data_IF_459952019694
#
_entry.id   IF_459952019694
#
_cell.length_a   1.000
_cell.length_b   1.000
_cell.length_c   1.000
_cell.angle_alpha   90.00
_cell.angle_beta   90.00
_cell.angle_gamma   90.00
#
_symmetry.space_group_name_H-M   'P 1'
#
loop_
_entity.id
_entity.type
_entity.pdbx_description
1 polymer ?
#
# COMPACT_ATOMS: atom_id res chain seq x y z
N UNK A 1 29.68 53.03 52.47
CA UNK A 1 28.71 52.54 53.21
C UNK A 1 28.37 51.09 51.99
N UNK A 2 28.79 49.88 52.59
CA UNK A 2 28.76 48.95 51.66
C UNK A 2 27.86 48.12 52.06
N UNK A 3 26.43 48.20 51.73
CA UNK A 3 25.67 46.89 52.06
C UNK A 3 23.69 47.32 51.62
N UNK A 4 23.93 47.28 50.32
CA UNK A 4 22.62 47.32 49.62
C UNK A 4 22.66 46.61 48.33
N UNK A 5 23.83 46.11 48.30
CA UNK A 5 23.99 44.63 47.39
C UNK A 5 23.12 43.05 48.19
N UNK A 6 22.46 42.83 48.00
CA UNK A 6 21.58 41.68 48.32
C UNK A 6 19.87 41.42 48.90
N UNK A 7 19.23 41.94 47.55
CA UNK A 7 18.24 41.54 47.70
C UNK A 7 18.06 40.92 46.35
N UNK A 8 17.79 39.78 45.80
CA UNK A 8 17.30 38.94 44.95
C UNK A 8 16.08 39.31 44.67
N UNK A 9 15.88 40.39 43.86
CA UNK A 9 14.10 40.55 42.95
C UNK A 9 14.30 39.28 42.83
N UNK A 10 13.44 38.25 43.12
CA UNK A 10 12.60 37.34 42.49
C UNK A 10 11.81 37.64 41.82
N UNK A 11 12.15 37.96 40.43
CA UNK A 11 11.26 37.96 38.90
C UNK A 11 10.81 36.89 39.38
N UNK A 12 9.50 36.29 39.69
CA UNK A 12 8.75 34.89 39.11
C UNK A 12 8.65 34.83 37.59
N UNK A 13 9.58 34.20 37.14
CA UNK A 13 10.03 34.01 35.39
C UNK A 13 8.59 33.20 35.20
N UNK A 14 8.21 32.72 35.94
CA UNK A 14 6.28 31.66 36.00
C UNK A 14 5.23 32.72 35.18
N UNK A 15 5.06 33.64 35.87
CA UNK A 15 3.77 34.52 35.35
C UNK A 15 3.32 35.45 34.69
N UNK A 16 4.27 35.14 33.36
CA UNK A 16 4.02 35.92 32.03
C UNK A 16 4.27 34.45 31.20
N UNK A 17 2.90 33.83 31.35
CA UNK A 17 1.98 33.00 30.90
C UNK A 17 1.22 33.02 31.15
N UNK A 18 0.67 34.52 30.46
CA UNK A 18 -1.06 34.83 30.44
C UNK A 18 -1.56 34.05 29.23
N UNK A 19 -2.17 32.95 30.07
CA UNK A 19 -3.17 32.14 29.22
C UNK A 19 -4.50 33.20 28.17
N UNK A 20 -4.44 33.52 27.01
CA UNK A 20 -5.68 33.87 26.64
C UNK A 20 -4.91 34.08 24.95
N UNK A 21 -4.13 33.56 24.32
CA UNK A 21 -4.03 33.87 23.08
C UNK A 21 -2.97 33.11 22.68
N UNK A 22 -3.05 32.66 22.00
CA UNK A 22 -3.06 32.13 20.46
C UNK A 22 -4.32 31.44 19.40
N UNK A 23 -5.40 31.24 20.68
CA UNK A 23 -6.72 29.82 19.71
C UNK A 23 -7.43 30.74 18.70
N UNK A 24 -7.43 31.90 18.77
CA UNK A 24 -8.02 32.54 17.82
C UNK A 24 -7.11 32.40 16.19
N UNK A 25 -6.31 32.83 16.15
CA UNK A 25 -5.88 33.27 14.99
C UNK A 25 -4.86 31.87 14.54
N UNK A 26 -4.67 30.52 15.67
CA UNK A 26 -4.18 29.14 14.81
C UNK A 26 -5.43 28.27 14.36
N UNK A 27 -6.80 28.93 14.62
CA UNK A 27 -7.65 28.35 13.91
C UNK A 27 -8.49 28.52 12.43
N UNK A 28 -8.51 29.31 12.27
CA UNK A 28 -8.56 30.20 10.67
C UNK A 28 -6.95 29.36 10.08
N UNK A 29 -5.84 30.22 10.36
CA UNK A 29 -4.59 28.87 9.59
C UNK A 29 -4.63 27.77 9.87
N UNK A 30 -5.15 27.01 10.42
CA UNK A 30 -5.67 25.26 10.43
C UNK A 30 -6.72 24.91 9.38
N UNK A 31 -7.69 25.95 9.37
CA UNK A 31 -8.64 25.94 8.38
C UNK A 31 -7.99 26.30 7.05
N UNK A 32 -7.56 27.29 7.10
CA UNK A 32 -6.55 27.78 5.65
C UNK A 32 -5.77 26.58 5.17
N UNK A 33 -4.91 25.77 6.24
CA UNK A 33 -3.96 25.31 5.58
C UNK A 33 -4.72 24.22 4.90
N UNK A 34 -5.86 23.31 5.77
CA UNK A 34 -6.59 22.33 5.35
C UNK A 34 -7.40 22.40 4.51
N UNK A 35 -7.54 23.53 3.80
CA UNK A 35 -8.67 24.17 2.59
C UNK A 35 -7.54 24.03 1.73
N UNK A 36 -6.07 24.24 1.57
CA UNK A 36 -5.35 24.13 0.86
C UNK A 36 -4.82 23.29 0.14
N UNK A 37 -4.54 21.94 1.62
CA UNK A 37 -4.14 21.03 1.40
C UNK A 37 -6.05 20.32 0.24
N UNK A 38 -7.00 20.18 0.86
CA UNK A 38 -8.05 20.13 0.17
C UNK A 38 -7.84 20.64 -1.50
N UNK A 39 -7.83 21.75 -1.74
CA UNK A 39 -7.65 21.87 -3.18
C UNK A 39 -6.20 21.71 -3.65
N UNK A 40 -5.43 20.99 -2.75
CA UNK A 40 -3.88 20.27 -3.74
C UNK A 40 -4.21 19.43 -3.70
N UNK A 41 -5.07 18.76 -3.16
CA UNK A 41 -5.44 16.99 -3.18
C UNK A 41 -6.69 16.82 -4.34
N UNK A 42 -7.34 17.98 -4.75
CA UNK A 42 -7.99 18.17 -5.99
C UNK A 42 -7.53 18.46 -7.20
N UNK A 43 -6.39 18.84 -7.21
CA UNK A 43 -5.70 19.23 -8.73
C UNK A 43 -5.01 18.60 -8.96
N UNK A 44 -4.41 17.47 -8.02
CA UNK A 44 -3.58 16.53 -8.51
C UNK A 44 -4.57 15.57 -9.33
N UNK A 45 -5.49 15.97 -10.06
CA UNK A 45 -5.94 14.83 -10.85
C UNK A 45 -5.48 14.23 -12.07
N UNK A 46 -4.37 13.41 -11.20
CA UNK A 46 -3.91 12.49 -12.71
C UNK A 46 -4.76 11.55 -13.62
N UNK A 47 -4.27 11.44 -15.01
CA UNK A 47 -5.05 11.09 -15.92
C UNK A 47 -5.67 9.29 -15.52
N UNK A 48 -5.22 9.04 -14.76
CA UNK A 48 -5.86 7.59 -14.09
C UNK A 48 -6.38 7.90 -12.95
N UNK A 49 -7.88 7.53 -12.92
CA UNK A 49 -8.59 7.69 -11.99
C UNK A 49 -8.05 6.76 -10.41
N UNK A 50 -8.75 7.39 -9.23
CA UNK A 50 -8.07 6.45 -8.09
C UNK A 50 -7.89 7.38 -6.89
N UNK A 51 -7.94 7.23 -5.69
CA UNK A 51 -7.48 7.92 -5.05
C UNK A 51 -6.23 8.69 -4.72
N UNK A 52 -6.19 9.99 -4.33
CA UNK A 52 -5.43 11.03 -4.73
C UNK A 52 -3.83 10.79 -3.65
N UNK A 53 -2.88 11.00 -4.04
CA UNK A 53 -1.65 10.99 -3.30
C UNK A 53 -1.51 11.26 -2.19
N UNK A 54 -1.81 12.33 -2.23
CA UNK A 54 -1.98 13.37 -0.56
C UNK A 54 -0.41 13.68 0.13
N UNK A 55 0.69 13.61 -0.12
CA UNK A 55 1.62 13.78 0.17
C UNK A 55 1.84 12.48 0.66
N UNK A 56 1.48 11.36 0.49
CA UNK A 56 1.95 9.67 0.63
C UNK A 56 1.17 9.67 1.50
N UNK A 57 -0.08 9.97 2.56
CA UNK A 57 -1.06 9.98 3.08
C UNK A 57 -1.81 8.62 2.27
N UNK A 58 -1.96 8.65 1.04
CA UNK A 58 -3.11 8.33 -0.09
C UNK A 58 -2.35 6.72 -0.57
N UNK A 59 -1.12 6.78 -0.36
CA UNK A 59 -0.67 5.39 -0.20
C UNK A 59 -0.55 4.35 1.27
N UNK A 60 -0.83 5.31 2.20
CA UNK A 60 -1.05 4.74 3.46
C UNK A 60 -1.86 4.08 3.43
N UNK A 61 -3.22 5.17 3.36
CA UNK A 61 -4.66 4.75 3.41
C UNK A 61 -5.27 3.68 2.51
N UNK A 62 -4.32 3.80 1.16
CA UNK A 62 -4.96 2.20 0.25
C UNK A 62 -4.43 1.19 0.67
N UNK A 63 -3.19 1.33 0.89
CA UNK A 63 -2.46 -0.32 1.71
C UNK A 63 -3.25 -0.74 3.17
N UNK A 64 -3.00 0.26 3.72
CA UNK A 64 -3.83 -0.36 5.10
C UNK A 64 -5.56 -0.93 4.54
N UNK A 65 -6.18 -0.44 3.81
CA UNK A 65 -7.75 -0.84 3.39
C UNK A 65 -7.30 -2.24 2.92
N UNK A 66 -6.42 -2.33 2.04
CA UNK A 66 -6.03 -3.77 1.13
C UNK A 66 -5.81 -4.57 2.46
N UNK A 67 -4.95 -4.66 3.91
CA UNK A 67 -4.98 -5.21 5.05
C UNK A 67 -6.02 -5.43 5.87
N UNK A 68 -6.74 -4.54 6.25
CA UNK A 68 -7.47 -4.66 6.55
C UNK A 68 -9.06 -5.30 5.92
N UNK A 69 -9.23 -5.01 4.63
CA UNK A 69 -10.52 -5.67 3.96
C UNK A 69 -10.51 -7.19 3.38
N UNK A 70 -8.77 -7.15 3.16
CA UNK A 70 -8.33 -8.01 2.48
C UNK A 70 -8.50 -7.64 0.98
N UNK A 71 -7.53 -8.30 -0.02
CA UNK A 71 -7.04 -8.32 -1.15
C UNK A 71 -8.90 -8.39 -2.40
N UNK A 72 -9.26 -9.23 -2.43
CA UNK A 72 -10.62 -8.91 -3.44
C UNK A 72 -11.16 -8.18 -2.97
N UNK A 73 -12.17 -7.79 -1.74
CA UNK A 73 -12.86 -6.99 -1.09
C UNK A 73 -12.12 -5.95 -1.64
N UNK A 74 -11.01 -5.34 -1.38
CA UNK A 74 -10.52 -4.25 -1.20
C UNK A 74 -10.76 -3.76 -3.09
N UNK A 75 -9.93 -4.53 -3.93
CA UNK A 75 -10.43 -4.40 -5.48
C UNK A 75 -11.90 -4.35 -5.68
N UNK A 76 -12.60 -4.57 -5.17
CA UNK A 76 -14.17 -4.64 -5.42
C UNK A 76 -14.68 -3.21 -5.04
N UNK A 77 -14.00 -2.64 -3.75
CA UNK A 77 -14.87 -1.44 -3.37
C UNK A 77 -13.88 -0.33 -4.46
N UNK A 78 -12.89 -0.90 -4.60
CA UNK A 78 -12.46 0.66 -5.54
C UNK A 78 -12.49 0.42 -6.77
N UNK A 79 -13.26 -0.58 -7.48
CA UNK A 79 -13.42 -0.58 -8.83
C UNK A 79 -15.23 0.22 -8.67
N UNK A 80 -15.94 -0.38 -7.61
CA UNK A 80 -16.85 0.53 -7.72
C UNK A 80 -17.08 1.88 -7.16
N UNK A 81 -15.98 2.42 -6.59
CA UNK A 81 -15.40 3.91 -6.52
C UNK A 81 -14.75 4.94 -7.37
N UNK A 82 -14.20 4.29 -8.15
CA UNK A 82 -13.32 5.07 -9.33
C UNK A 82 -13.18 4.41 -10.49
N UNK A 83 -14.34 3.36 -10.51
CA UNK A 83 -14.26 2.54 -12.02
C UNK A 83 -13.53 1.30 -12.30
N UNK A 84 -13.55 1.21 -13.42
CA UNK A 84 -12.93 -0.72 -13.92
C UNK A 84 -11.51 -0.52 -14.10
N UNK A 85 -10.92 0.84 -13.95
CA UNK A 85 -9.63 1.18 -14.63
C UNK A 85 -8.90 1.95 -13.42
N UNK A 86 -8.27 1.34 -12.62
CA UNK A 86 -7.80 2.57 -11.51
C UNK A 86 -6.28 1.86 -10.81
N UNK A 87 -5.87 3.69 -10.20
CA UNK A 87 -4.94 3.11 -9.78
C UNK A 87 -4.82 2.91 -7.85
N UNK A 88 -3.85 2.26 -7.17
CA UNK A 88 -3.82 2.54 -6.07
C UNK A 88 -2.28 2.09 -6.02
N UNK A 89 -1.99 2.05 -3.90
CA UNK A 89 -1.01 1.83 -3.75
C UNK A 89 -0.59 0.90 -3.04
N UNK A 90 0.14 -0.04 -2.87
CA UNK A 90 0.36 -1.28 -2.50
C UNK A 90 1.75 -1.30 -1.50
N UNK A 91 1.94 -1.58 -0.61
CA UNK A 91 3.37 -1.45 -0.25
C UNK A 91 4.52 -0.43 -0.12
N UNK A 92 3.37 0.95 -1.13
CA UNK A 92 4.25 1.93 -1.94
C UNK A 92 4.43 2.18 -3.38
N UNK A 93 3.88 1.12 -3.75
CA UNK A 93 4.14 1.06 -5.23
C UNK A 93 2.59 1.49 -6.03
N UNK A 94 2.92 1.87 -6.65
CA UNK A 94 1.74 2.13 -7.79
C UNK A 94 0.94 0.43 -8.34
N UNK A 95 0.33 0.58 -8.08
CA UNK A 95 -0.68 -0.81 -8.36
C UNK A 95 -2.11 -0.32 -9.24
N UNK A 96 -2.10 -1.20 -10.37
CA UNK A 96 -3.60 -1.16 -11.02
C UNK A 96 -4.37 -2.24 -10.92
N UNK A 97 -6.02 -1.82 -10.03
CA UNK A 97 -6.96 -2.42 -10.26
C UNK A 97 -7.58 -2.53 -11.56
N UNK A 98 -7.71 -3.69 -12.33
CA UNK A 98 -8.39 -3.21 -13.69
C UNK A 98 -9.38 -4.78 -13.55
N UNK A 99 -10.62 -4.11 -14.03
CA UNK A 99 -11.79 -5.60 -14.15
C UNK A 99 -12.12 -5.12 -15.81
N UNK A 100 -11.85 -3.94 -16.25
CA UNK A 100 -12.03 -4.12 -17.69
C UNK A 100 -11.48 -5.05 -18.99
N UNK A 101 -11.97 -5.68 -19.57
CA UNK A 101 -12.29 -7.14 -20.15
C UNK A 101 -10.96 -7.40 -21.42
N UNK A 102 -10.41 -5.92 -21.66
CA UNK A 102 -10.07 -5.77 -23.42
C UNK A 102 -8.27 -5.44 -22.02
N UNK A 103 -8.54 -4.79 -20.99
CA UNK A 103 -7.09 -4.33 -20.50
C UNK A 103 -6.76 -5.92 -20.22
N UNK A 104 -7.42 -6.74 -19.28
CA UNK A 104 -7.50 -7.31 -19.00
C UNK A 104 -6.74 -9.01 -19.81
N UNK A 105 -7.05 -8.69 -20.89
CA UNK A 105 -6.66 -9.71 -22.22
C UNK A 105 -5.36 -9.16 -22.94
N UNK A 106 -5.44 -7.72 -22.98
CA UNK A 106 -4.00 -7.03 -23.11
C UNK A 106 -2.79 -7.63 -22.17
N UNK A 107 -2.88 -7.53 -21.07
CA UNK A 107 -1.99 -7.77 -19.95
C UNK A 107 -1.95 -9.47 -20.26
N UNK A 108 -3.05 -10.21 -20.48
CA UNK A 108 -2.53 -11.78 -20.03
C UNK A 108 -1.80 -12.20 -21.44
N UNK A 109 -2.16 -11.40 -22.72
CA UNK A 109 -1.55 -11.77 -24.05
C UNK A 109 -0.06 -11.58 -24.18
N UNK A 110 0.65 -10.43 -23.51
CA UNK A 110 1.80 -9.80 -23.61
C UNK A 110 2.73 -10.52 -22.48
N UNK A 111 3.82 -10.99 -22.77
CA UNK A 111 5.01 -11.59 -22.38
C UNK A 111 5.53 -10.75 -21.11
N UNK A 112 5.82 -9.46 -21.73
CA UNK A 112 6.29 -8.22 -20.67
C UNK A 112 5.23 -8.19 -18.94
N UNK A 113 4.21 -9.13 -19.06
CA UNK A 113 3.29 -8.74 -18.13
C UNK A 113 3.34 -10.22 -17.32
N UNK A 114 4.45 -11.24 -17.71
CA UNK A 114 4.71 -12.16 -17.32
C UNK A 114 5.26 -12.21 -16.30
N UNK A 115 5.29 -11.88 -15.12
CA UNK A 115 5.27 -11.47 -13.41
C UNK A 115 4.49 -11.16 -12.31
N UNK A 116 4.90 -11.50 -11.28
CA UNK A 116 3.44 -11.07 -10.24
C UNK A 116 4.40 -10.46 -9.17
N UNK A 117 3.70 -9.85 -8.47
CA UNK A 117 4.42 -8.95 -7.25
C UNK A 117 3.61 -9.52 -5.86
N UNK A 118 4.90 -8.90 -4.68
CA UNK A 118 4.54 -9.07 -3.68
C UNK A 118 5.26 -9.15 -2.17
N UNK A 119 5.08 -8.66 -1.14
CA UNK A 119 6.47 -8.86 -0.11
C UNK A 119 7.29 -9.82 -0.39
N UNK A 120 8.51 -8.74 -0.70
CA UNK A 120 9.59 -9.89 -0.95
C UNK A 120 10.09 -10.71 0.33
N UNK A 121 10.19 -10.12 1.75
CA UNK A 121 10.15 -10.95 2.81
C UNK A 121 9.34 -11.89 3.32
N UNK A 122 7.66 -11.59 2.78
CA UNK A 122 6.65 -12.62 2.84
C UNK A 122 6.64 -14.03 2.11
N UNK A 123 7.52 -13.47 0.70
CA UNK A 123 7.61 -14.94 -0.43
C UNK A 123 8.77 -15.92 0.06
N UNK A 124 10.23 -15.06 0.59
CA UNK A 124 10.63 -15.27 1.58
C UNK A 124 10.76 -16.22 2.59
N UNK A 125 9.19 -15.98 3.03
CA UNK A 125 8.80 -16.39 4.44
C UNK A 125 8.52 -17.92 4.13
N UNK A 126 7.66 -17.59 2.87
CA UNK A 126 6.68 -18.99 2.35
C UNK A 126 7.77 -19.65 1.33
N UNK A 127 8.95 -19.52 0.81
CA UNK A 127 9.64 -20.22 -0.02
C UNK A 127 9.53 -19.81 -1.60
N UNK A 128 8.71 -18.99 -1.74
CA UNK A 128 7.72 -18.62 -3.17
C UNK A 128 9.06 -17.10 -3.73
N UNK A 129 9.78 -16.94 -3.23
CA UNK A 129 11.26 -15.84 -3.79
C UNK A 129 11.89 -16.36 -4.63
N UNK A 130 11.69 -16.41 -5.90
CA UNK A 130 12.41 -16.80 -6.78
C UNK A 130 12.67 -18.22 -6.92
N UNK A 131 11.28 -18.69 -6.67
CA UNK A 131 11.74 -20.12 -6.58
C UNK A 131 9.73 -20.91 -7.00
N UNK A 132 9.79 -21.62 -7.51
CA UNK A 132 8.57 -22.15 -8.04
C UNK A 132 8.18 -21.67 -9.02
N UNK A 133 6.72 -21.60 -9.54
CA UNK A 133 5.97 -20.76 -10.34
C UNK A 133 5.02 -19.96 -10.18
N UNK A 134 4.56 -20.10 -8.76
CA UNK A 134 3.17 -19.25 -8.78
C UNK A 134 3.37 -18.28 -8.56
N UNK A 135 4.23 -17.58 -7.32
CA UNK A 135 5.05 -16.10 -6.74
C UNK A 135 6.44 -15.72 -7.52
N UNK A 136 6.71 -16.61 -8.55
CA UNK A 136 8.46 -16.33 -8.78
C UNK A 136 8.55 -15.05 -9.74
N UNK A 137 9.17 -14.39 -9.55
CA UNK A 137 9.19 -13.20 -10.24
C UNK A 137 10.41 -12.72 -10.99
N UNK A 138 10.99 -13.96 -11.37
CA UNK A 138 12.55 -14.37 -12.13
C UNK A 138 12.24 -14.88 -13.73
N UNK A 139 12.27 -13.75 -14.59
CA UNK A 139 11.30 -14.17 -15.84
C UNK A 139 12.07 -15.43 -16.40
N UNK A 140 13.31 -15.20 -16.21
CA UNK A 140 14.32 -16.56 -16.71
C UNK A 140 14.25 -18.44 -16.04
N UNK A 141 13.87 -17.80 -14.98
CA UNK A 141 14.08 -19.24 -13.90
C UNK A 141 12.40 -19.14 -14.09
N UNK A 142 11.53 -18.44 -14.47
CA UNK A 142 10.05 -18.99 -14.32
C UNK A 142 9.54 -20.07 -15.64
N UNK A 143 10.86 -18.87 -16.19
CA UNK A 143 10.47 -19.82 -18.06
C UNK A 143 11.15 -21.06 -17.76
N UNK A 144 12.50 -21.21 -17.44
CA UNK A 144 12.89 -22.81 -17.83
C UNK A 144 11.89 -23.49 -16.46
N UNK A 145 11.52 -22.87 -15.60
CA UNK A 145 10.44 -24.46 -14.59
C UNK A 145 9.24 -24.84 -15.03
N UNK A 146 8.69 -23.36 -15.44
CA UNK A 146 7.40 -23.52 -16.42
C UNK A 146 7.09 -25.23 -16.82
N UNK A 147 7.83 -25.48 -17.87
CA UNK A 147 7.22 -26.44 -18.71
C UNK A 147 7.52 -27.34 -18.23
N UNK A 148 8.26 -27.82 -16.87
CA UNK A 148 7.99 -29.02 -16.03
C UNK A 148 6.78 -29.40 -15.66
N UNK A 149 5.99 -28.04 -15.25
CA UNK A 149 5.08 -28.06 -15.10
C UNK A 149 3.81 -28.32 -15.94
N UNK A 150 4.02 -28.00 -16.78
CA UNK A 150 3.04 -27.64 -18.27
C UNK A 150 2.85 -28.94 -18.99
N UNK A 151 3.82 -29.94 -19.11
CA UNK A 151 4.63 -30.89 -19.67
C UNK A 151 3.61 -32.35 -19.12
N UNK A 152 3.34 -31.84 -17.67
CA UNK A 152 2.62 -32.99 -16.92
C UNK A 152 3.87 -34.16 -16.67
N UNK A 153 4.60 -34.51 -16.36
CA UNK A 153 5.87 -35.45 -15.81
C UNK A 153 5.09 -35.50 -14.04
N UNK A 154 3.63 -36.26 -14.13
CA UNK A 154 3.28 -36.94 -13.15
C UNK A 154 4.69 -38.14 -13.12
N UNK A 155 5.09 -38.59 -11.61
CA UNK A 155 6.12 -39.51 -11.32
C UNK A 155 7.39 -38.94 -11.88
N UNK A 156 8.19 -39.04 -10.74
CA UNK A 156 9.47 -39.10 -10.24
C UNK A 156 10.47 -38.01 -10.48
N UNK A 157 10.28 -36.87 -9.59
CA UNK A 157 11.69 -35.98 -9.74
C UNK A 157 11.26 -35.43 -7.61
N UNK A 158 12.11 -36.18 -7.52
CA UNK A 158 12.16 -35.99 -5.54
C UNK A 158 12.66 -34.53 -5.06
N UNK A 159 12.13 -33.61 -5.65
CA UNK A 159 12.15 -32.38 -4.96
C UNK A 159 10.84 -32.40 -4.26
N UNK A 160 11.10 -31.60 -2.62
CA UNK A 160 10.19 -31.32 -1.94
C UNK A 160 9.16 -30.39 -2.98
N UNK A 161 8.19 -31.00 -2.81
CA UNK A 161 6.98 -30.15 -3.22
C UNK A 161 6.44 -29.48 -2.08
N UNK A 162 6.90 -28.52 -1.48
CA UNK A 162 5.92 -27.79 -0.23
C UNK A 162 4.30 -27.71 -0.31
N UNK A 163 3.82 -28.91 -0.91
CA UNK A 163 2.38 -29.37 -0.95
C UNK A 163 1.80 -28.53 0.12
N UNK A 164 1.13 -26.65 0.12
CA UNK A 164 0.32 -26.79 1.28
C UNK A 164 -0.82 -27.64 1.62
N UNK A 165 -1.47 -28.37 2.47
CA UNK A 165 -2.39 -29.43 2.32
C UNK A 165 -3.34 -28.83 2.00
N UNK A 166 -3.79 -29.97 0.89
CA UNK A 166 -5.49 -30.19 -0.14
C UNK A 166 -6.32 -29.60 0.73
N UNK A 167 -6.23 -29.97 2.71
CA UNK A 167 -7.89 -29.59 3.62
C UNK A 167 -7.97 -28.08 3.65
N UNK A 168 -7.29 -26.92 2.70
CA UNK A 168 -7.98 -25.87 2.91
C UNK A 168 -8.59 -25.41 1.42
N UNK A 169 -9.06 -25.98 0.79
CA UNK A 169 -9.52 -25.81 -0.31
C UNK A 169 -11.07 -26.05 -0.86
N UNK A 170 -11.69 -27.45 -0.24
CA UNK A 170 -12.44 -28.30 -0.16
C UNK A 170 -13.96 -28.04 0.82
N UNK A 171 -13.95 -26.57 1.58
CA UNK A 171 -14.85 -26.11 2.64
C UNK A 171 -15.62 -25.05 2.34
N UNK A 172 -15.46 -24.47 1.15
CA UNK A 172 -16.71 -23.83 0.14
C UNK A 172 -17.50 -24.21 -0.77
N UNK A 173 -18.35 -25.18 -0.83
CA UNK A 173 -19.72 -25.25 -1.58
C UNK A 173 -21.00 -25.58 -0.52
N UNK A 174 -21.55 -24.98 -0.20
CA UNK A 174 -22.96 -25.11 -0.36
C UNK A 174 -23.60 -23.35 -1.00
#
# INVERSE_FOLDING_TARGET
MLLEILNPMHYNITKVVSESIPTVATLPLLLLMGFLFLIWTCEETSSIPGPGYCMGLGPLISHGRFLCMGVGSACNYYNKMYGEFMRVWINGEETLVISKSSSMFHVMKHGHYSSRFGSKPGLQCIGMHENGIIFNNNPTLWKEIRPYFTKGKYIELGLPIVTLPSDVFLNQSL
#
